data_IF_981839694277
#
_entry.id   IF_981839694277
#
_cell.length_a   1.000
_cell.length_b   1.000
_cell.length_c   1.000
_cell.angle_alpha   90.00
_cell.angle_beta   90.00
_cell.angle_gamma   90.00
#
_symmetry.space_group_name_H-M   'P 1'
#
loop_
_entity.id
_entity.type
_entity.pdbx_description
1 polymer ?
#
# COMPACT_ATOMS: atom_id res chain seq x y z
N UNK A 1 28.81 3.86 -4.05
CA UNK A 1 27.70 4.62 -3.56
C UNK A 1 27.90 5.23 -2.26
N UNK A 2 27.72 6.75 -2.16
CA UNK A 2 28.42 7.37 -1.12
C UNK A 2 26.93 7.37 -0.31
N UNK A 3 27.51 6.98 1.16
CA UNK A 3 26.70 6.65 2.48
C UNK A 3 25.83 8.30 2.79
N UNK A 4 24.38 8.46 2.52
CA UNK A 4 23.56 9.47 3.68
C UNK A 4 24.21 9.70 4.60
N UNK A 5 23.79 11.32 4.79
CA UNK A 5 24.13 11.41 6.25
C UNK A 5 22.50 11.44 7.37
N UNK A 6 23.39 10.87 8.54
CA UNK A 6 22.49 10.47 9.52
C UNK A 6 20.86 11.33 9.73
N UNK A 7 21.33 12.45 9.37
CA UNK A 7 20.52 13.46 9.45
C UNK A 7 19.44 13.05 8.55
N UNK A 8 19.78 13.14 7.34
CA UNK A 8 18.87 12.67 5.94
C UNK A 8 18.09 11.79 5.95
N UNK A 9 18.99 10.96 6.65
CA UNK A 9 18.40 9.10 7.01
C UNK A 9 16.70 9.49 7.99
N UNK A 10 17.42 9.86 8.44
CA UNK A 10 16.37 10.04 9.61
C UNK A 10 15.13 11.42 9.38
N UNK A 11 14.91 12.82 8.75
CA UNK A 11 14.40 12.94 7.91
C UNK A 11 13.43 12.39 7.02
N UNK A 12 14.07 11.28 6.38
CA UNK A 12 13.67 10.86 5.06
C UNK A 12 12.11 9.57 6.29
N UNK A 13 13.03 9.03 6.99
CA UNK A 13 11.99 8.12 7.87
C UNK A 13 11.11 9.18 8.86
N UNK A 14 11.07 9.84 9.24
CA UNK A 14 10.27 11.11 9.66
C UNK A 14 9.18 11.15 8.57
N UNK A 15 9.29 11.88 7.18
CA UNK A 15 8.39 11.83 6.24
C UNK A 15 7.87 10.60 5.81
N UNK A 16 8.35 9.50 6.05
CA UNK A 16 7.41 8.21 5.87
C UNK A 16 6.66 7.75 6.81
N UNK A 17 7.09 7.80 8.09
CA UNK A 17 6.15 7.81 9.34
C UNK A 17 5.08 8.56 9.04
N UNK A 18 5.02 9.50 8.75
CA UNK A 18 3.77 10.38 8.53
C UNK A 18 3.13 10.61 7.04
N UNK A 19 3.16 9.39 6.41
CA UNK A 19 2.68 9.25 5.49
C UNK A 19 2.71 9.96 3.99
N UNK A 20 3.71 10.62 4.51
CA UNK A 20 4.17 11.58 2.99
C UNK A 20 4.60 10.00 1.60
N UNK A 21 4.16 10.88 0.12
CA UNK A 21 4.33 9.57 -0.85
C UNK A 21 5.62 9.83 -1.19
N UNK A 22 6.42 8.61 -1.86
CA UNK A 22 7.46 8.81 -2.43
C UNK A 22 7.90 10.13 -3.21
N UNK A 23 6.95 10.17 -4.09
CA UNK A 23 7.27 11.59 -5.16
C UNK A 23 7.25 13.08 -3.96
N UNK A 24 6.37 13.08 -3.08
CA UNK A 24 6.59 14.64 -2.32
C UNK A 24 8.14 14.23 -1.49
N UNK A 25 8.39 13.42 -1.36
CA UNK A 25 9.46 13.23 -0.28
C UNK A 25 10.94 13.55 -1.30
N UNK A 26 10.64 13.02 -2.26
CA UNK A 26 11.40 13.02 -3.58
C UNK A 26 11.82 14.35 -3.97
N UNK A 27 10.54 15.63 -4.21
CA UNK A 27 10.86 16.36 -4.04
C UNK A 27 11.42 17.20 -3.30
N UNK A 28 10.61 17.28 -1.95
CA UNK A 28 11.37 17.57 -0.61
C UNK A 28 12.83 17.87 -0.11
N UNK A 29 13.17 16.17 -0.56
CA UNK A 29 14.88 15.56 -0.38
C UNK A 29 15.53 16.45 -1.58
N UNK A 30 15.16 16.43 -2.97
CA UNK A 30 15.93 16.55 -3.91
C UNK A 30 16.59 15.40 -4.15
N UNK A 31 16.05 14.12 -3.75
CA UNK A 31 16.58 12.74 -4.37
C UNK A 31 15.71 11.87 -5.01
N UNK A 32 16.44 10.75 -5.72
CA UNK A 32 16.30 9.59 -6.40
C UNK A 32 15.39 9.38 -5.58
N UNK A 33 14.09 8.25 -6.20
CA UNK A 33 12.69 8.04 -5.51
C UNK A 33 13.67 6.31 -5.06
N UNK A 34 14.43 6.18 -5.70
CA UNK A 34 15.02 4.94 -5.52
C UNK A 34 15.56 4.62 -4.42
N UNK A 35 16.45 5.75 -3.80
CA UNK A 35 17.30 5.97 -2.65
C UNK A 35 15.91 5.88 -1.95
N UNK A 36 14.85 7.13 -1.92
CA UNK A 36 14.18 7.33 -0.64
C UNK A 36 13.25 5.69 -0.54
N UNK A 37 13.35 4.68 -1.36
CA UNK A 37 12.72 3.48 -1.84
C UNK A 37 13.42 2.42 -0.37
N UNK A 38 14.60 2.34 -0.91
CA UNK A 38 15.12 1.41 0.33
C UNK A 38 14.92 1.86 1.58
N UNK A 39 14.85 3.02 2.08
CA UNK A 39 14.42 3.47 3.45
C UNK A 39 12.82 3.24 3.93
N UNK A 40 12.18 3.62 2.52
CA UNK A 40 10.39 3.19 2.76
C UNK A 40 10.03 1.83 3.55
N UNK A 41 10.95 0.71 2.73
CA UNK A 41 10.83 -0.71 2.73
C UNK A 41 11.12 -0.98 4.21
N UNK A 42 12.76 -0.16 4.89
CA UNK A 42 12.67 -0.04 6.16
C UNK A 42 11.76 -0.20 7.09
N UNK A 43 11.06 1.39 7.05
CA UNK A 43 10.31 1.78 8.09
C UNK A 43 8.51 1.09 7.49
N UNK A 44 8.33 0.64 6.90
CA UNK A 44 6.78 0.19 6.41
C UNK A 44 7.15 -1.35 5.35
N UNK A 45 8.24 -2.09 5.82
CA UNK A 45 8.05 -3.46 5.10
C UNK A 45 7.62 -3.56 3.92
N UNK A 46 7.54 -4.57 3.52
CA UNK A 46 6.80 -5.23 2.71
C UNK A 46 5.85 -4.83 2.61
N UNK A 47 5.21 -4.70 1.01
CA UNK A 47 4.06 -3.79 1.14
C UNK A 47 3.07 -5.15 0.36
N UNK A 48 4.05 -6.11 -0.22
CA UNK A 48 2.95 -7.63 -0.41
C UNK A 48 3.25 -7.93 0.84
N UNK A 49 1.61 -8.36 1.21
CA UNK A 49 1.56 -9.71 2.21
C UNK A 49 1.04 -10.77 1.83
N UNK A 50 1.14 -11.95 2.01
CA UNK A 50 1.12 -13.31 1.89
C UNK A 50 -0.32 -13.28 2.78
N UNK A 51 -2.00 -13.27 1.77
CA UNK A 51 -3.18 -13.31 2.31
C UNK A 51 -3.50 -14.75 2.60
N UNK A 52 -3.61 -14.57 4.14
CA UNK A 52 -4.79 -15.89 4.56
C UNK A 52 -6.09 -15.29 4.91
N UNK A 53 -6.63 -16.17 3.71
CA UNK A 53 -8.23 -15.70 3.45
C UNK A 53 -8.92 -16.05 4.97
N UNK A 54 -9.53 -15.21 5.45
CA UNK A 54 -10.51 -15.42 6.43
C UNK A 54 -11.70 -16.63 6.10
N UNK A 55 -12.43 -17.73 7.05
CA UNK A 55 -13.08 -18.96 6.76
C UNK A 55 -14.36 -18.11 6.44
N UNK A 56 -15.04 -16.62 8.01
CA UNK A 56 -15.69 -16.38 8.12
C UNK A 56 -16.82 -15.95 7.36
N UNK A 57 -17.99 -16.15 7.06
CA UNK A 57 -18.70 -15.88 6.31
C UNK A 57 -19.28 -14.63 5.61
N UNK A 58 -19.25 -13.73 6.75
CA UNK A 58 -19.33 -11.98 6.54
C UNK A 58 -18.33 -11.49 5.89
N UNK A 59 -16.90 -11.61 6.27
CA UNK A 59 -15.59 -11.31 5.83
C UNK A 59 -16.14 -11.62 4.19
N UNK A 60 -16.00 -13.24 3.69
CA UNK A 60 -16.57 -13.45 2.44
C UNK A 60 -17.27 -12.76 1.64
N UNK A 61 -18.46 -12.57 1.98
CA UNK A 61 -19.68 -11.62 1.43
C UNK A 61 -19.46 -10.23 1.55
N UNK A 62 -18.73 -10.09 2.32
CA UNK A 62 -18.30 -8.09 2.06
C UNK A 62 -17.23 -8.22 1.16
N UNK A 63 -16.20 -8.94 0.78
CA UNK A 63 -15.33 -9.62 -0.22
C UNK A 63 -15.40 -9.55 -1.56
N UNK A 64 -16.87 -10.55 -1.50
CA UNK A 64 -17.34 -10.50 -2.58
C UNK A 64 -18.17 -9.60 -3.59
N UNK A 65 -18.90 -8.56 -2.12
CA UNK A 65 -19.56 -7.73 -2.68
C UNK A 65 -18.80 -6.37 -3.00
N UNK A 66 -17.96 -6.71 -2.58
CA UNK A 66 -16.64 -5.37 -2.88
C UNK A 66 -16.25 -5.58 -3.89
N UNK A 67 -15.96 -6.33 -4.84
CA UNK A 67 -15.52 -7.40 -5.92
C UNK A 67 -16.30 -7.07 -7.39
N UNK A 68 -17.71 -7.62 -6.82
CA UNK A 68 -18.50 -7.41 -8.23
C UNK A 68 -19.38 -5.92 -7.83
N UNK A 69 -18.77 -4.67 -6.81
CA UNK A 69 -19.00 -3.63 -6.98
C UNK A 69 -18.14 -2.45 -7.73
N UNK A 70 -16.94 -2.52 -6.99
CA UNK A 70 -15.94 -1.65 -6.99
C UNK A 70 -14.62 -2.79 -7.65
N UNK A 71 -14.71 -3.71 -7.67
CA UNK A 71 -13.92 -4.58 -8.39
C UNK A 71 -13.40 -4.58 -9.85
N UNK A 72 -11.86 -4.32 -10.24
CA UNK A 72 -11.82 -4.44 -11.64
C UNK A 72 -10.66 -5.52 -11.85
N UNK A 73 -11.31 -6.92 -12.41
CA UNK A 73 -10.13 -7.81 -13.16
C UNK A 73 -9.21 -8.01 -14.18
N UNK A 74 -8.14 -7.92 -13.89
CA UNK A 74 -7.18 -8.22 -15.58
C UNK A 74 -6.23 -9.08 -15.34
N UNK A 75 -5.86 -9.88 -16.18
CA UNK A 75 -4.87 -11.06 -16.26
C UNK A 75 -3.73 -10.51 -17.17
N UNK A 76 -2.72 -10.09 -16.54
CA UNK A 76 -1.55 -9.61 -16.85
C UNK A 76 -0.56 -11.07 -17.67
N UNK A 77 -0.75 -10.59 -18.97
CA UNK A 77 -0.55 -11.67 -19.96
C UNK A 77 1.53 -11.74 -19.61
N UNK A 78 1.87 -10.52 -19.61
CA UNK A 78 3.51 -10.55 -19.26
C UNK A 78 3.99 -11.20 -18.12
N UNK A 79 3.22 -11.17 -16.88
CA UNK A 79 3.77 -11.73 -15.68
C UNK A 79 3.19 -13.02 -15.83
N UNK A 80 1.79 -13.40 -16.25
CA UNK A 80 1.37 -14.79 -15.98
C UNK A 80 0.20 -14.31 -14.94
N UNK A 81 0.31 -12.96 -13.99
CA UNK A 81 -0.19 -12.68 -12.80
C UNK A 81 -1.86 -12.03 -13.06
N UNK A 82 -3.08 -12.50 -12.30
CA UNK A 82 -4.15 -12.47 -12.02
C UNK A 82 -4.24 -11.23 -10.87
N UNK A 83 -5.11 -9.90 -11.31
CA UNK A 83 -4.92 -8.72 -10.33
C UNK A 83 -6.29 -7.91 -10.14
N UNK A 84 -6.76 -7.75 -9.41
CA UNK A 84 -8.03 -7.33 -9.14
C UNK A 84 -7.90 -6.14 -8.61
N UNK A 85 -8.21 -4.68 -8.73
CA UNK A 85 -8.56 -3.38 -8.52
C UNK A 85 -9.23 -3.23 -8.08
N UNK A 86 -9.39 -2.04 -6.77
CA UNK A 86 -10.51 -1.27 -6.15
C UNK A 86 -10.47 0.04 -6.47
N UNK A 87 -11.54 0.93 -7.07
CA UNK A 87 -11.39 1.85 -7.28
C UNK A 87 -12.56 3.04 -6.49
N UNK A 88 -11.60 3.62 -5.42
CA UNK A 88 -12.76 4.49 -4.72
C UNK A 88 -12.48 5.38 -4.89
N UNK A 89 -13.59 6.68 -4.63
CA UNK A 89 -13.45 8.05 -4.82
C UNK A 89 -13.05 9.01 -3.03
N UNK A 90 -12.83 9.74 -3.31
CA UNK A 90 -12.49 10.36 -2.39
C UNK A 90 -13.61 11.14 -1.34
N UNK A 91 -14.81 10.83 -1.54
CA UNK A 91 -16.25 10.91 -0.45
C UNK A 91 -16.18 9.23 -0.24
N UNK A 92 -15.45 8.38 -0.50
CA UNK A 92 -15.50 7.44 -0.11
C UNK A 92 -14.81 6.83 1.15
N UNK A 93 -13.73 8.00 1.71
CA UNK A 93 -12.62 7.86 2.62
C UNK A 93 -12.84 6.79 3.75
N UNK A 94 -14.38 7.68 4.18
CA UNK A 94 -14.81 6.35 5.73
C UNK A 94 -14.61 5.29 5.29
N UNK A 95 -15.38 4.91 4.72
CA UNK A 95 -15.40 3.28 4.04
C UNK A 95 -14.25 2.89 3.67
N UNK A 96 -13.62 3.58 2.85
CA UNK A 96 -11.95 2.71 2.44
C UNK A 96 -11.17 2.37 3.79
N UNK A 97 -11.27 3.64 4.61
CA UNK A 97 -10.90 3.31 6.37
C UNK A 97 -11.44 2.04 6.79
N UNK A 98 -12.66 1.83 6.90
CA UNK A 98 -13.53 0.61 7.92
C UNK A 98 -13.05 -0.29 7.10
N UNK A 99 -12.60 -0.64 5.37
CA UNK A 99 -12.39 -1.48 4.70
C UNK A 99 -11.00 -2.14 5.02
N UNK A 100 -9.95 -0.96 5.08
CA UNK A 100 -8.35 -0.80 4.95
C UNK A 100 -8.19 -1.83 6.71
N UNK A 101 -8.93 -1.03 7.45
CA UNK A 101 -9.01 -1.98 9.12
C UNK A 101 -9.46 -3.46 8.66
N UNK A 102 -10.79 -3.51 8.04
CA UNK A 102 -11.47 -5.19 8.27
C UNK A 102 -10.00 -5.85 7.67
N UNK A 103 -9.68 -5.36 6.69
CA UNK A 103 -8.67 -6.09 5.63
C UNK A 103 -6.90 -6.20 6.67
N UNK A 104 -6.93 -5.04 6.85
CA UNK A 104 -5.65 -5.41 8.25
C UNK A 104 -6.00 -6.19 8.90
N UNK A 105 -6.52 -6.57 9.67
CA UNK A 105 -7.15 -7.24 11.09
C UNK A 105 -7.00 -8.75 10.52
N UNK A 106 -7.84 -9.17 9.04
CA UNK A 106 -8.18 -10.19 9.12
C UNK A 106 -7.41 -10.79 7.75
N UNK A 107 -6.23 -9.71 7.06
CA UNK A 107 -4.97 -10.44 6.35
C UNK A 107 -3.85 -10.28 6.63
N UNK A 108 -3.43 -11.30 7.52
CA UNK A 108 -2.29 -11.82 8.39
C UNK A 108 -1.37 -12.46 7.69
#
# INVERSE_FOLDING_TARGET
MRKLSEKSVNEIKLFIKKNRSLNEISRIMKMNKSTIYKYYREVKGKTMRRINMPKEESFIGEFIGLFAGDGNFYYDKKTGHYRIRFFFNIKEKKFVDELSRIFSENLS
#
